data_IF_172557802324
#
_entry.id   IF_172557802324
#
_cell.length_a   1.000
_cell.length_b   1.000
_cell.length_c   1.000
_cell.angle_alpha   90.00
_cell.angle_beta   90.00
_cell.angle_gamma   90.00
#
_symmetry.space_group_name_H-M   'P 1'
#
loop_
_entity.id
_entity.type
_entity.pdbx_description
1 polymer ?
#
# COMPACT_ATOMS: atom_id res chain seq x y z
N UNK A 1 0.02 17.17 -27.41
CA UNK A 1 0.30 16.07 -26.32
C UNK A 1 1.36 14.83 -26.68
N UNK A 2 0.77 13.88 -27.76
CA UNK A 2 1.36 12.73 -28.26
C UNK A 2 3.13 13.70 -28.91
N UNK A 3 3.23 14.69 -29.69
CA UNK A 3 4.61 15.02 -30.00
C UNK A 3 5.73 15.51 -28.83
N UNK A 4 4.80 15.90 -27.48
CA UNK A 4 5.39 16.55 -25.95
C UNK A 4 5.94 15.08 -25.57
N UNK A 5 5.22 13.98 -25.72
CA UNK A 5 5.70 12.45 -24.80
C UNK A 5 6.99 12.27 -25.96
N UNK A 6 6.86 12.09 -27.31
CA UNK A 6 7.58 11.58 -28.20
C UNK A 6 9.57 12.47 -27.90
N UNK A 7 8.79 13.75 -27.68
CA UNK A 7 10.40 14.34 -27.68
C UNK A 7 11.08 14.57 -26.29
N UNK A 8 10.26 13.99 -24.95
CA UNK A 8 10.62 13.47 -23.69
C UNK A 8 11.91 12.30 -24.27
N UNK A 9 11.62 11.28 -24.59
CA UNK A 9 12.07 10.01 -24.65
C UNK A 9 13.69 10.53 -25.83
N UNK A 10 13.94 11.84 -26.67
CA UNK A 10 14.69 11.84 -27.62
C UNK A 10 15.56 12.74 -26.58
N UNK A 11 15.60 13.41 -24.85
CA UNK A 11 16.40 13.77 -24.44
C UNK A 11 16.86 12.73 -23.44
N UNK A 12 18.37 12.43 -24.04
CA UNK A 12 19.25 11.71 -23.24
C UNK A 12 18.70 11.39 -21.14
N UNK A 13 19.00 12.60 -20.68
CA UNK A 13 18.68 12.67 -19.16
C UNK A 13 17.34 12.71 -18.97
N UNK A 14 16.23 12.78 -19.26
CA UNK A 14 15.10 12.71 -19.14
C UNK A 14 14.40 11.09 -19.41
N UNK A 15 15.15 10.53 -20.21
CA UNK A 15 14.66 9.19 -20.51
C UNK A 15 15.60 8.07 -19.46
N UNK A 16 16.99 8.67 -19.06
CA UNK A 16 17.69 8.06 -18.24
C UNK A 16 16.91 7.99 -17.09
N UNK A 17 16.16 9.00 -16.20
CA UNK A 17 15.36 9.54 -15.13
C UNK A 17 14.18 8.64 -15.62
N UNK A 18 13.39 8.78 -16.45
CA UNK A 18 12.41 7.69 -16.47
C UNK A 18 12.16 6.25 -16.42
N UNK A 19 13.51 6.22 -17.32
CA UNK A 19 13.80 4.81 -17.39
C UNK A 19 14.37 3.77 -16.08
N UNK A 20 15.26 4.71 -15.09
CA UNK A 20 15.15 4.40 -13.81
C UNK A 20 13.63 4.37 -12.83
N UNK A 21 12.67 5.35 -12.98
CA UNK A 21 12.10 5.66 -12.23
C UNK A 21 11.43 4.21 -12.73
N UNK A 22 10.50 3.77 -13.70
CA UNK A 22 10.05 2.50 -14.24
C UNK A 22 10.73 1.36 -13.84
N UNK A 23 12.20 1.21 -13.54
CA UNK A 23 12.86 0.10 -13.33
C UNK A 23 12.60 -0.07 -11.48
N UNK A 24 12.39 1.05 -10.51
CA UNK A 24 12.14 1.22 -9.26
C UNK A 24 11.06 0.64 -8.94
N UNK A 25 9.91 0.72 -9.83
CA UNK A 25 8.45 0.73 -10.15
C UNK A 25 8.81 -1.12 -9.94
N UNK A 26 9.39 -1.40 -11.17
CA UNK A 26 9.02 -2.96 -11.25
C UNK A 26 9.99 -3.78 -10.04
N UNK A 27 10.98 -3.17 -9.50
CA UNK A 27 11.75 -3.82 -8.38
C UNK A 27 10.70 -3.57 -7.07
N UNK A 28 9.47 -2.40 -7.08
CA UNK A 28 8.13 -2.46 -6.01
C UNK A 28 7.87 -3.21 -6.13
N UNK A 29 7.58 -3.60 -7.55
CA UNK A 29 6.26 -4.87 -8.01
C UNK A 29 6.57 -6.33 -7.72
N UNK A 30 7.92 -7.31 -8.10
CA UNK A 30 8.71 -8.35 -7.54
C UNK A 30 8.53 -8.04 -6.01
N UNK A 31 8.83 -7.41 -5.61
CA UNK A 31 8.86 -7.39 -3.75
C UNK A 31 7.93 -7.17 -2.90
N UNK A 32 6.75 -6.90 -3.65
CA UNK A 32 5.51 -7.19 -3.67
C UNK A 32 4.56 -8.71 -3.24
N UNK A 33 5.52 -9.64 -4.51
CA UNK A 33 4.96 -10.85 -4.30
C UNK A 33 6.24 -11.76 -3.31
N UNK A 34 6.74 -11.60 -2.90
CA UNK A 34 7.32 -12.18 -2.21
C UNK A 34 6.61 -12.43 -1.23
N UNK A 35 6.42 -13.28 -0.19
CA UNK A 35 5.56 -13.28 0.86
C UNK A 35 6.74 -13.41 2.09
N UNK A 36 6.08 -13.29 3.16
CA UNK A 36 7.22 -12.98 4.58
C UNK A 36 7.24 -14.48 4.86
N UNK A 37 8.80 -15.20 4.84
CA UNK A 37 9.11 -15.98 5.58
C UNK A 37 8.65 -17.08 6.77
N UNK A 38 8.49 -18.12 6.67
CA UNK A 38 7.56 -18.52 8.13
C UNK A 38 6.10 -18.81 8.24
N UNK A 39 5.41 -18.33 7.23
CA UNK A 39 3.88 -18.18 7.13
C UNK A 39 3.57 -19.41 6.37
N UNK A 40 2.07 -20.18 6.78
CA UNK A 40 1.86 -21.58 6.06
C UNK A 40 0.74 -20.34 4.58
N UNK A 41 1.67 -20.98 3.67
CA UNK A 41 0.99 -20.24 2.28
C UNK A 41 -0.28 -20.65 2.19
N UNK A 42 -1.34 -21.82 2.48
CA UNK A 42 -2.28 -22.24 2.14
C UNK A 42 -3.22 -21.53 2.86
N UNK A 43 -2.81 -20.89 4.30
CA UNK A 43 -3.84 -20.02 4.98
C UNK A 43 -3.45 -18.36 4.27
N UNK A 44 -2.74 -18.34 3.30
CA UNK A 44 -2.34 -16.76 3.02
C UNK A 44 -3.37 -17.09 1.55
N UNK A 45 -3.51 -17.84 0.78
CA UNK A 45 -4.32 -17.56 -0.04
C UNK A 45 -6.03 -18.03 0.62
N UNK A 46 -6.73 -18.49 1.58
CA UNK A 46 -8.18 -18.44 2.16
C UNK A 46 -8.04 -16.62 2.79
N UNK A 47 -6.92 -16.14 2.98
CA UNK A 47 -6.69 -14.74 3.03
C UNK A 47 -7.26 -13.99 1.88
N UNK A 48 -6.93 -14.35 0.99
CA UNK A 48 -7.00 -13.27 -0.34
C UNK A 48 -8.45 -13.56 -0.93
N UNK A 49 -8.70 -14.77 -0.72
CA UNK A 49 -10.21 -15.20 -1.09
C UNK A 49 -11.14 -14.79 -0.12
N UNK A 50 -11.18 -13.97 0.73
CA UNK A 50 -12.22 -13.50 1.66
C UNK A 50 -11.67 -11.75 1.57
N UNK A 51 -10.48 -11.72 1.22
CA UNK A 51 -10.25 -10.48 1.18
C UNK A 51 -10.82 -9.25 -0.24
N UNK A 52 -11.47 -10.49 -0.71
CA UNK A 52 -12.08 -10.27 -2.01
C UNK A 52 -13.89 -9.92 -1.06
N UNK A 53 -13.95 -10.80 -0.46
CA UNK A 53 -15.30 -10.16 -0.24
C UNK A 53 -15.66 -9.25 0.86
N UNK A 54 -14.44 -8.84 1.44
CA UNK A 54 -14.43 -7.30 2.27
C UNK A 54 -14.24 -6.36 1.92
N UNK A 55 -14.98 -5.18 2.36
CA UNK A 55 -14.81 -3.73 1.63
C UNK A 55 -13.27 -3.74 2.63
N UNK A 56 -13.66 -3.96 3.24
CA UNK A 56 -12.34 -2.77 4.33
C UNK A 56 -11.04 -3.46 4.24
N UNK A 57 -10.76 -4.67 3.85
CA UNK A 57 -9.30 -5.55 3.93
C UNK A 57 -8.89 -5.09 2.21
N UNK A 58 -9.88 -5.00 1.26
CA UNK A 58 -9.96 -4.95 0.12
C UNK A 58 -9.65 -3.30 -0.20
N UNK A 59 -10.21 -2.28 0.50
CA UNK A 59 -9.39 -1.09 0.47
C UNK A 59 -8.14 -0.70 0.82
N UNK A 60 -7.56 -1.65 2.36
CA UNK A 60 -6.19 -1.23 2.70
C UNK A 60 -5.55 -2.03 1.76
N UNK A 61 -5.82 -2.89 0.84
CA UNK A 61 -5.13 -3.66 0.64
C UNK A 61 -4.96 -3.29 -1.20
N UNK A 62 -5.82 -2.27 -1.88
CA UNK A 62 -5.57 -0.94 -3.04
C UNK A 62 -3.95 -0.01 -2.38
N UNK A 63 -4.10 0.18 -1.12
CA UNK A 63 -2.52 1.27 -0.62
C UNK A 63 -1.72 0.30 -0.65
N UNK A 64 -1.68 -0.97 -0.67
CA UNK A 64 -0.45 -2.12 -0.45
C UNK A 64 -0.22 -2.54 -1.94
N UNK A 65 -1.24 -2.15 -2.69
CA UNK A 65 -0.93 -2.93 -4.32
C UNK A 65 -1.20 -4.40 -4.56
N UNK A 66 -1.94 -5.42 -3.25
CA UNK A 66 -1.95 -6.29 -3.10
C UNK A 66 -1.03 -6.91 -2.07
N UNK A 67 -0.08 -6.49 -1.81
CA UNK A 67 0.94 -7.10 -0.42
C UNK A 67 0.52 -7.46 0.35
N UNK A 68 -0.94 -6.64 1.14
CA UNK A 68 -1.27 -6.97 2.45
C UNK A 68 -2.37 -8.42 2.54
N UNK A 69 -2.85 -8.90 1.44
CA UNK A 69 -3.81 -10.26 1.04
C UNK A 69 -2.48 -11.45 0.94
N UNK A 70 -1.28 -10.70 0.20
CA UNK A 70 -0.47 -11.89 0.03
C UNK A 70 0.51 -12.08 1.31
N UNK A 71 0.10 -11.35 2.63
CA UNK A 71 1.37 -11.32 3.92
C UNK A 71 2.71 -11.07 2.84
N UNK A 72 2.77 -10.02 2.40
CA UNK A 72 4.68 -9.97 1.72
C UNK A 72 5.54 -8.74 2.23
N UNK A 73 6.42 -9.24 2.07
CA UNK A 73 7.57 -8.28 2.74
C UNK A 73 7.19 -7.03 2.71
N UNK A 74 5.91 -6.15 1.71
CA UNK A 74 5.72 -4.57 1.54
C UNK A 74 4.13 -4.85 1.92
N UNK A 75 3.33 -5.89 2.71
CA UNK A 75 2.36 -5.83 3.29
C UNK A 75 2.09 -4.73 3.70
N UNK A 76 2.52 -3.98 4.73
CA UNK A 76 2.38 -2.56 5.41
C UNK A 76 2.87 -1.33 4.13
N UNK A 77 3.00 -1.95 3.21
CA UNK A 77 2.97 -0.54 2.45
C UNK A 77 3.51 0.47 2.82
N UNK A 78 3.20 1.51 1.94
CA UNK A 78 4.07 2.97 2.16
C UNK A 78 3.16 3.83 3.53
N UNK A 79 2.28 3.18 3.85
CA UNK A 79 0.82 3.46 5.19
C UNK A 79 1.79 4.34 6.70
N UNK A 80 2.90 3.38 7.28
CA UNK A 80 3.33 3.66 8.16
C UNK A 80 3.92 5.64 8.01
N UNK A 81 5.09 5.25 6.79
CA UNK A 81 5.56 6.54 5.94
C UNK A 81 4.30 7.77 6.16
N UNK A 82 3.39 7.66 5.71
CA UNK A 82 2.33 8.34 5.24
C UNK A 82 1.71 9.00 6.50
N UNK A 83 1.50 8.45 7.49
CA UNK A 83 1.12 8.32 8.98
C UNK A 83 2.32 9.21 9.78
N UNK A 84 3.52 8.92 9.45
CA UNK A 84 4.61 9.76 10.33
C UNK A 84 4.66 11.35 9.65
N UNK A 85 4.65 10.94 8.20
CA UNK A 85 5.03 12.35 7.74
C UNK A 85 3.95 13.55 8.25
N UNK A 86 2.48 13.22 8.24
CA UNK A 86 1.26 13.69 8.51
C UNK A 86 1.26 14.24 9.86
N UNK A 87 1.78 13.39 11.06
CA UNK A 87 2.23 13.37 12.22
C UNK A 87 3.17 14.50 12.46
N UNK A 88 4.15 14.22 11.91
CA UNK A 88 5.09 15.70 11.78
C UNK A 88 4.81 16.84 11.17
N UNK A 89 3.93 16.84 10.03
CA UNK A 89 3.37 17.75 9.29
C UNK A 89 2.52 18.84 10.76
N UNK A 90 1.75 17.95 11.03
CA UNK A 90 0.60 18.92 12.67
C UNK A 90 1.48 19.02 13.66
N UNK A 91 2.48 18.18 13.87
CA UNK A 91 3.74 18.70 15.32
C UNK A 91 4.49 20.03 14.52
N UNK A 92 4.59 20.08 13.25
CA UNK A 92 5.46 21.48 13.09
C UNK A 92 4.93 22.37 13.25
N UNK A 93 3.35 23.00 13.83
CA UNK A 93 3.01 24.04 13.96
C UNK A 93 2.89 24.04 15.58
N UNK A 94 2.54 22.85 16.14
CA UNK A 94 2.76 22.69 17.40
C UNK A 94 3.90 23.18 18.02
N UNK A 95 5.06 22.36 17.75
CA UNK A 95 5.77 22.20 18.53
C UNK A 95 7.49 23.33 17.91
N UNK A 96 7.65 24.84 18.35
CA UNK A 96 8.11 25.66 17.53
C UNK A 96 9.62 25.44 17.18
N UNK A 97 10.80 24.16 17.71
CA UNK A 97 11.77 23.74 17.17
C UNK A 97 11.30 22.87 15.66
N UNK A 98 10.29 22.57 15.64
CA UNK A 98 9.75 21.93 14.37
C UNK A 98 9.56 22.91 13.61
N UNK A 99 8.61 24.01 13.45
CA UNK A 99 8.87 25.00 12.56
C UNK A 99 9.87 25.83 12.47
N UNK A 100 10.58 26.07 13.45
CA UNK A 100 12.30 26.40 13.02
C UNK A 100 12.78 25.90 12.35
N UNK A 101 12.94 24.02 11.84
CA UNK A 101 13.38 23.59 11.10
C UNK A 101 12.72 23.87 9.69
N UNK A 102 11.41 24.02 9.66
CA UNK A 102 10.75 24.15 8.80
C UNK A 102 11.11 25.45 7.69
N UNK A 103 11.53 26.55 8.86
CA UNK A 103 11.92 28.10 8.21
C UNK A 103 13.53 27.73 7.90
N UNK A 104 14.39 27.07 8.17
CA UNK A 104 15.76 26.66 8.02
C UNK A 104 15.60 26.00 6.26
N UNK A 105 14.82 25.57 5.48
CA UNK A 105 14.95 25.63 3.99
C UNK A 105 15.36 24.49 3.62
N UNK A 106 16.54 23.90 3.22
CA UNK A 106 16.68 22.74 2.36
C UNK A 106 17.35 22.15 3.99
N UNK A 107 18.03 22.59 4.62
CA UNK A 107 18.92 22.34 5.78
C UNK A 107 17.97 21.61 7.11
N UNK A 108 16.87 22.32 7.44
CA UNK A 108 15.97 22.17 8.10
C UNK A 108 15.01 20.83 7.53
N UNK A 109 14.65 20.88 6.18
CA UNK A 109 14.21 19.81 5.86
C UNK A 109 14.34 18.61 5.75
N UNK A 110 15.93 18.27 5.75
CA UNK A 110 16.73 16.93 5.70
C UNK A 110 16.60 16.50 7.55
N UNK A 111 16.66 17.36 8.37
CA UNK A 111 15.89 16.83 9.78
C UNK A 111 14.91 16.30 9.95
N UNK A 112 13.58 17.20 9.28
CA UNK A 112 12.46 16.88 9.04
C UNK A 112 12.20 15.53 8.75
N UNK A 113 12.58 14.99 7.27
CA UNK A 113 12.80 13.79 6.71
C UNK A 113 13.41 12.90 7.76
N UNK A 114 14.36 13.23 8.41
CA UNK A 114 15.10 12.63 9.22
C UNK A 114 14.15 11.73 10.58
N UNK A 115 13.48 12.64 11.12
CA UNK A 115 12.51 12.23 11.83
C UNK A 115 11.26 11.52 11.88
N UNK A 116 10.85 11.89 10.70
CA UNK A 116 9.73 11.30 9.81
C UNK A 116 10.15 9.80 9.44
N UNK A 117 11.22 9.43 8.99
CA UNK A 117 11.72 8.16 9.12
C UNK A 117 11.78 7.17 10.63
N UNK A 118 12.47 8.00 11.76
CA UNK A 118 12.29 7.40 13.03
C UNK A 118 11.02 6.91 13.09
N UNK A 119 9.81 7.99 13.15
CA UNK A 119 8.67 7.81 13.69
C UNK A 119 8.30 6.62 12.46
N UNK A 120 8.44 6.76 11.25
CA UNK A 120 7.55 5.43 10.32
C UNK A 120 7.96 3.91 10.30
N UNK A 121 9.04 3.72 11.02
CA UNK A 121 10.07 2.64 11.48
C UNK A 121 9.32 2.47 13.14
N UNK A 122 9.21 3.21 14.00
CA UNK A 122 8.17 2.60 15.15
C UNK A 122 6.98 2.47 14.69
N UNK A 123 6.28 3.50 13.90
CA UNK A 123 4.64 3.21 13.59
C UNK A 123 4.78 1.89 12.68
N UNK A 124 5.59 1.12 11.89
CA UNK A 124 5.63 0.43 11.17
C UNK A 124 5.70 -0.92 12.23
N UNK A 125 6.71 -0.62 13.70
CA UNK A 125 6.91 -1.88 14.64
C UNK A 125 5.89 -1.81 15.54
N UNK A 126 5.17 -1.00 15.47
CA UNK A 126 4.09 -1.43 16.41
C UNK A 126 2.94 -2.34 15.22
N UNK A 127 2.61 -1.75 14.31
CA UNK A 127 1.41 -2.13 12.87
C UNK A 127 2.26 -3.83 13.06
N UNK A 128 3.29 -3.44 12.20
CA UNK A 128 3.50 -5.27 11.98
C UNK A 128 3.41 -6.33 13.17
N UNK A 129 4.25 -5.74 14.41
CA UNK A 129 3.64 -6.49 15.56
C UNK A 129 2.07 -7.10 15.90
N UNK A 130 1.35 -5.81 15.74
CA UNK A 130 -0.30 -5.96 15.81
C UNK A 130 -0.60 -7.09 14.73
N UNK A 131 -0.33 -6.86 13.63
CA UNK A 131 -0.78 -7.78 12.34
C UNK A 131 -0.35 -8.86 12.82
N UNK A 132 1.14 -9.33 13.12
CA UNK A 132 1.87 -10.28 13.16
C UNK A 132 1.00 -11.36 14.50
N UNK A 133 0.86 -10.47 15.33
CA UNK A 133 -0.28 -11.57 16.90
C UNK A 133 -1.78 -11.52 16.30
N UNK A 134 -2.10 -10.73 15.72
CA UNK A 134 -4.02 -10.95 15.02
C UNK A 134 -3.90 -12.26 14.24
N UNK A 135 -2.69 -12.13 13.26
CA UNK A 135 -2.84 -13.46 12.29
C UNK A 135 -2.16 -14.59 12.79
N UNK A 136 -1.51 -14.05 13.56
CA UNK A 136 -0.57 -15.65 14.17
C UNK A 136 -1.28 -16.48 15.32
N UNK A 137 -2.35 -15.67 16.27
CA UNK A 137 -3.36 -15.74 17.12
C UNK A 137 -4.96 -16.80 16.38
N UNK A 138 -4.77 -16.10 15.21
CA UNK A 138 -6.11 -17.03 14.20
C UNK A 138 -7.28 -16.11 14.50
N UNK A 139 -6.86 -14.84 15.61
CA UNK A 139 -7.85 -13.74 15.81
C UNK A 139 -8.06 -12.52 14.27
N UNK A 140 -7.33 -12.73 13.35
CA UNK A 140 -7.19 -11.66 12.30
C UNK A 140 -8.57 -12.07 11.22
N UNK A 141 -9.10 -12.91 10.88
CA UNK A 141 -10.03 -13.46 10.59
C UNK A 141 -11.55 -12.84 11.11
N UNK A 142 -11.66 -13.08 12.45
CA UNK A 142 -12.99 -12.41 13.10
C UNK A 142 -12.44 -10.82 13.00
N UNK A 143 -11.71 -9.89 13.19
CA UNK A 143 -11.26 -8.99 13.44
C UNK A 143 -11.68 -8.26 12.23
N UNK A 144 -11.49 -8.76 10.88
CA UNK A 144 -11.54 -7.73 10.00
C UNK A 144 -12.59 -8.22 8.87
N UNK A 145 -12.73 -9.69 9.38
CA UNK A 145 -14.18 -10.02 8.31
C UNK A 145 -15.33 -10.21 9.06
N UNK A 146 -15.71 -10.07 10.51
CA UNK A 146 -16.64 -10.21 11.20
C UNK A 146 -17.23 -11.22 11.99
N UNK A 147 -17.89 -11.41 12.70
CA UNK A 147 -18.12 -12.91 13.45
C UNK A 147 -18.90 -13.64 12.80
N UNK A 148 -18.10 -14.73 12.24
CA UNK A 148 -18.57 -15.78 11.84
C UNK A 148 -17.15 -16.19 10.60
N UNK A 149 -16.40 -15.42 10.15
CA UNK A 149 -15.34 -15.46 9.32
C UNK A 149 -14.55 -16.51 9.70
N UNK A 150 -13.89 -17.22 8.98
CA UNK A 150 -12.94 -18.79 9.44
C UNK A 150 -11.71 -18.09 10.22
N UNK A 151 -11.32 -18.88 11.03
CA UNK A 151 -10.08 -18.45 11.81
C UNK A 151 -8.67 -18.70 11.05
N UNK A 152 -8.42 -17.73 10.74
CA UNK A 152 -7.30 -17.37 9.79
C UNK A 152 -5.40 -17.45 10.29
N UNK A 153 -5.35 -18.67 10.51
CA UNK A 153 -4.15 -18.84 11.40
C UNK A 153 -2.43 -18.91 10.05
N UNK A 154 -2.34 -17.79 10.01
CA UNK A 154 -1.23 -17.70 9.48
C UNK A 154 0.49 -18.09 9.80
N UNK A 155 0.60 -18.04 10.98
CA UNK A 155 1.30 -18.47 11.82
C UNK A 155 1.40 -20.13 12.01
N UNK A 156 1.97 -21.25 11.60
CA UNK A 156 1.85 -22.63 12.33
C UNK A 156 1.92 -22.95 13.93
N UNK A 157 3.00 -22.03 14.02
CA UNK A 157 3.62 -21.68 15.36
C UNK A 157 4.20 -20.10 15.78
N UNK A 158 3.72 -20.14 17.40
CA UNK A 158 3.82 -18.78 17.67
C UNK A 158 5.16 -18.59 18.68
N UNK A 159 6.54 -19.33 18.04
CA UNK A 159 6.96 -19.82 18.83
C UNK A 159 8.03 -18.13 18.64
N UNK A 160 8.68 -17.72 19.47
CA UNK A 160 9.43 -16.39 19.66
C UNK A 160 10.25 -15.74 18.27
N UNK A 161 10.93 -16.45 17.96
CA UNK A 161 11.87 -16.17 16.93
C UNK A 161 11.26 -16.12 15.74
N UNK A 162 10.23 -16.96 14.92
CA UNK A 162 9.63 -17.05 14.11
C UNK A 162 8.53 -15.70 14.46
N UNK A 163 7.97 -15.31 15.24
CA UNK A 163 7.38 -14.12 15.61
C UNK A 163 7.90 -13.19 14.80
N UNK A 164 9.41 -12.67 15.86
CA UNK A 164 10.44 -12.04 15.67
C UNK A 164 10.77 -11.67 13.94
N UNK A 165 11.03 -12.92 13.71
CA UNK A 165 11.39 -12.95 12.11
C UNK A 165 10.53 -12.47 11.00
N UNK A 166 9.04 -12.83 11.36
CA UNK A 166 7.94 -12.01 11.04
C UNK A 166 8.10 -10.25 10.83
N UNK A 167 8.08 -9.90 11.86
CA UNK A 167 7.69 -8.91 12.43
C UNK A 167 9.24 -7.56 12.02
N UNK A 168 10.50 -8.58 11.99
CA UNK A 168 11.45 -7.77 11.41
C UNK A 168 11.60 -7.88 10.14
N UNK A 169 10.77 -8.40 9.05
CA UNK A 169 10.89 -8.92 7.63
C UNK A 169 9.54 -7.67 7.40
N UNK A 170 8.51 -7.78 7.97
CA UNK A 170 7.49 -6.76 7.63
C UNK A 170 7.93 -5.40 8.14
N UNK A 171 8.84 -5.27 9.27
CA UNK A 171 9.58 -3.82 9.55
C UNK A 171 10.36 -3.07 8.31
N UNK A 172 11.33 -4.00 7.89
CA UNK A 172 12.08 -3.97 6.40
C UNK A 172 11.43 -3.52 5.26
N UNK A 173 10.18 -4.20 5.28
CA UNK A 173 9.34 -3.56 3.72
C UNK A 173 9.14 -2.22 4.01
N UNK A 174 8.48 -1.57 4.80
CA UNK A 174 8.53 -0.04 4.74
C UNK A 174 9.68 0.65 4.83
N UNK A 175 10.52 -0.05 5.72
CA UNK A 175 11.99 0.83 5.37
C UNK A 175 12.33 0.80 3.73
N UNK A 176 12.48 -0.24 3.02
CA UNK A 176 13.18 -0.60 2.15
C UNK A 176 12.16 0.21 1.01
N UNK A 177 11.08 0.18 1.10
CA UNK A 177 10.23 1.23 0.08
C UNK A 177 10.39 3.13 0.70
N UNK A 178 10.80 3.54 1.92
CA UNK A 178 10.99 4.68 2.57
C UNK A 178 12.25 4.60 1.52
N UNK A 179 13.07 4.11 1.82
CA UNK A 179 15.04 4.23 0.22
C UNK A 179 14.49 4.77 -0.76
N UNK A 180 13.49 3.53 -1.47
CA UNK A 180 13.26 3.03 -2.98
C UNK A 180 12.85 5.03 -3.09
N UNK A 181 12.10 5.10 -2.51
CA UNK A 181 11.32 6.69 -2.88
C UNK A 181 12.60 7.68 -2.68
N UNK A 182 13.11 7.87 -2.02
CA UNK A 182 14.20 8.85 -1.72
C UNK A 182 15.31 8.58 -3.05
N UNK A 183 15.67 6.99 -3.46
CA UNK A 183 16.47 7.62 -4.56
C UNK A 183 15.44 7.99 -5.79
N UNK A 184 14.21 7.15 -6.17
CA UNK A 184 13.02 7.86 -6.77
C UNK A 184 13.51 9.16 -7.15
N UNK A 185 13.28 9.87 -5.97
CA UNK A 185 13.18 11.69 -5.60
C UNK A 185 14.86 12.40 -6.11
N UNK A 186 15.25 11.42 -5.81
CA UNK A 186 16.64 12.25 -5.63
C UNK A 186 17.21 12.09 -7.87
N UNK A 187 16.94 10.45 -8.51
CA UNK A 187 17.47 10.37 -9.28
C UNK A 187 16.09 10.41 -10.51
N UNK A 188 15.13 9.88 -9.88
CA UNK A 188 13.84 9.85 -10.98
C UNK A 188 13.25 10.83 -11.21
N UNK A 189 12.28 10.87 -11.56
CA UNK A 189 11.17 12.03 -11.75
C UNK A 189 10.35 12.09 -10.96
N UNK A 190 9.86 13.65 -10.27
CA UNK A 190 8.89 13.82 -9.26
C UNK A 190 8.90 13.50 -7.58
N UNK A 191 8.49 13.40 -7.15
CA UNK A 191 8.36 12.87 -5.78
C UNK A 191 7.90 11.18 -5.45
N UNK A 192 8.88 10.32 -5.27
CA UNK A 192 9.03 9.21 -5.80
C UNK A 192 8.24 8.45 -4.29
N UNK A 193 7.76 8.95 -3.39
CA UNK A 193 6.88 8.29 -2.71
C UNK A 193 5.13 8.35 -3.12
N UNK A 194 5.22 9.69 -3.87
CA UNK A 194 3.36 9.68 -4.27
C UNK A 194 3.83 8.50 -5.64
N UNK A 195 4.62 8.35 -6.54
CA UNK A 195 4.86 7.87 -7.41
C UNK A 195 4.75 6.14 -6.70
N UNK A 196 5.41 5.57 -5.80
CA UNK A 196 4.80 4.72 -5.26
C UNK A 196 3.55 4.13 -4.76
N UNK A 197 3.00 5.26 -4.14
CA UNK A 197 1.72 5.01 -4.18
C UNK A 197 0.64 5.60 -5.25
N UNK A 198 1.61 5.91 -6.15
CA UNK A 198 0.73 5.90 -7.54
C UNK A 198 0.56 4.77 -8.31
N UNK A 199 1.62 3.94 -8.19
CA UNK A 199 1.83 2.70 -8.59
C UNK A 199 1.29 1.52 -8.25
N UNK A 200 1.33 1.65 -6.82
CA UNK A 200 0.49 0.80 -5.97
C UNK A 200 -1.21 0.13 -6.19
N UNK A 201 -1.66 1.60 -5.99
CA UNK A 201 -3.04 2.32 -6.76
C UNK A 201 -3.16 1.35 -8.29
N UNK A 202 -3.25 1.95 -9.30
CA UNK A 202 -3.03 2.06 -10.47
C UNK A 202 -3.13 0.20 -10.49
N UNK A 203 -2.04 -0.41 -10.10
CA UNK A 203 -1.84 -1.74 -10.31
C UNK A 203 -3.14 -2.66 -10.11
N UNK A 204 -3.56 -2.42 -8.63
CA UNK A 204 -5.00 -3.02 -8.44
C UNK A 204 -5.91 -2.52 -9.66
N UNK A 205 -5.94 -1.37 -10.21
CA UNK A 205 -7.09 -0.98 -11.06
C UNK A 205 -7.39 -2.35 -11.98
N UNK A 206 -6.45 -2.95 -12.79
CA UNK A 206 -6.73 -3.63 -14.08
C UNK A 206 -7.64 -5.11 -13.44
N UNK A 207 -7.25 -5.56 -12.08
CA UNK A 207 -8.27 -6.52 -11.70
C UNK A 207 -9.45 -6.28 -11.44
N UNK A 208 -9.40 -5.08 -11.04
CA UNK A 208 -11.02 -5.01 -10.47
C UNK A 208 -11.93 -4.55 -11.28
N UNK A 209 -11.01 -3.86 -12.67
CA UNK A 209 -11.59 -3.63 -14.04
C UNK A 209 -11.93 -4.69 -14.41
N UNK A 210 -11.37 -5.92 -14.33
CA UNK A 210 -11.86 -6.92 -15.18
C UNK A 210 -12.50 -7.71 -14.62
N UNK A 211 -12.66 -8.00 -12.54
CA UNK A 211 -14.25 -7.94 -12.13
C UNK A 211 -15.35 -7.95 -12.68
N UNK A 212 -14.92 -6.39 -12.52
CA UNK A 212 -16.05 -5.48 -12.86
C UNK A 212 -17.07 -5.39 -13.94
N UNK A 213 -16.24 -5.82 -15.09
CA UNK A 213 -16.60 -6.43 -16.37
C UNK A 213 -17.33 -7.66 -16.21
N UNK A 214 -16.75 -8.79 -15.56
CA UNK A 214 -17.45 -9.58 -15.35
C UNK A 214 -18.43 -10.37 -14.14
N UNK A 215 -18.58 -9.13 -13.39
CA UNK A 215 -19.80 -9.00 -12.83
C UNK A 215 -20.84 -8.14 -13.47
N UNK A 216 -20.29 -7.01 -13.93
CA UNK A 216 -21.02 -5.92 -14.31
C UNK A 216 -21.95 -5.89 -15.24
N UNK A 217 -21.94 -7.29 -15.89
CA UNK A 217 -23.50 -7.37 -16.74
C UNK A 217 -24.59 -7.24 -15.53
N UNK A 218 -24.67 -7.85 -14.60
CA UNK A 218 -25.57 -8.04 -13.30
C UNK A 218 -26.08 -6.34 -12.65
N UNK A 219 -24.75 -5.39 -12.81
CA UNK A 219 -24.65 -4.24 -12.29
C UNK A 219 -25.05 -3.12 -13.10
N UNK A 220 -25.03 -3.18 -14.58
CA UNK A 220 -25.22 -2.13 -15.44
C UNK A 220 -26.80 -3.07 -16.25
N UNK A 221 -26.85 -4.08 -15.99
CA UNK A 221 -28.11 -4.37 -16.28
C UNK A 221 -29.37 -4.08 -15.35
N UNK A 222 -28.76 -4.06 -13.81
CA UNK A 222 -29.58 -3.50 -12.62
C UNK A 222 -30.02 -2.12 -12.83
N UNK A 223 -28.83 -1.31 -12.87
CA UNK A 223 -28.86 0.13 -13.20
C UNK A 223 -30.02 0.68 -14.31
N UNK A 224 -29.68 0.00 -15.74
CA UNK A 224 -30.89 -0.07 -16.88
C UNK A 224 -31.86 -0.23 -16.40
N UNK A 225 -32.43 -0.94 -15.65
CA UNK A 225 -33.46 -1.62 -15.59
C UNK A 225 -34.25 -1.07 -14.67
N UNK A 226 -33.44 -0.48 -13.10
CA UNK A 226 -33.93 0.47 -12.65
C UNK A 226 -34.51 1.86 -13.25
N UNK A 227 -33.76 1.84 -14.10
CA UNK A 227 -34.11 3.51 -14.81
C UNK A 227 -35.25 3.35 -16.11
N UNK A 228 -35.10 2.15 -16.73
CA UNK A 228 -36.65 1.21 -17.70
C UNK A 228 -37.91 1.35 -16.71
N UNK A 229 -37.59 0.77 -15.28
CA UNK A 229 -39.31 0.61 -14.61
C UNK A 229 -39.33 2.17 -13.87
N UNK A 230 -38.36 2.52 -13.34
CA UNK A 230 -39.09 3.97 -12.82
C UNK A 230 -39.37 5.23 -14.01
N UNK A 231 -38.97 4.64 -15.28
CA UNK A 231 -39.36 5.71 -16.67
C UNK A 231 -40.62 5.05 -17.36
N UNK A 232 -40.82 3.76 -16.92
CA UNK A 232 -42.63 3.34 -17.02
C UNK A 232 -43.86 3.43 -16.02
N UNK A 233 -43.54 4.10 -15.31
CA UNK A 233 -44.87 4.78 -14.40
C UNK A 233 -44.98 5.96 -14.52
N UNK A 234 -44.99 6.68 -15.51
CA UNK A 234 -45.30 8.35 -15.37
C UNK A 234 -45.94 8.37 -16.81
N UNK A 235 -46.18 7.26 -17.30
CA UNK A 235 -47.44 7.37 -18.87
C UNK A 235 -48.50 7.04 -18.64
N UNK A 236 -49.27 6.74 -17.54
CA UNK A 236 -50.66 5.93 -17.07
C UNK A 236 -51.71 7.15 -16.29
#
# INVERSE_FOLDING_TARGET
>A
MLTSLKNVFKVPELRNKVLFTLLMIVIYRLGAQIPVPGIAYDQVQELKRQSEQSGALGFLNLFSGGALTQFSLFALGIMPYITASIIIQILGVVIPKLEQWQNQGAVGQRKITQWTRYLAIIIATVQGTGLTYLFGTGRGGSTFFGSGAPNIKLLPDTAIPRVLLVVLTLVAGPALLMWMGEIITQRGVGNGMSLLIFASVVSGLPYSYYRMLQEGETVVFVILADDVLVRGDDDD
#
